data_IF_034746421023
#
_entry.id   IF_034746421023
#
_cell.length_a   1.000
_cell.length_b   1.000
_cell.length_c   1.000
_cell.angle_alpha   90.00
_cell.angle_beta   90.00
_cell.angle_gamma   90.00
#
_symmetry.space_group_name_H-M   'P 1'
#
loop_
_entity.id
_entity.type
_entity.pdbx_description
1 polymer ?
#
# COMPACT_ATOMS: atom_id res chain seq x y z
N UNK A 1 -28.08 2.82 -55.29
CA UNK A 1 -27.34 1.45 -54.67
C UNK A 1 -25.99 1.56 -54.08
N UNK A 2 -24.97 1.83 -55.37
CA UNK A 2 -23.69 2.31 -55.26
C UNK A 2 -23.30 2.90 -54.54
N UNK A 3 -24.00 4.12 -54.21
CA UNK A 3 -23.34 5.23 -53.13
C UNK A 3 -23.81 4.97 -51.87
N UNK A 4 -25.10 4.52 -51.26
CA UNK A 4 -25.50 3.98 -50.06
C UNK A 4 -24.36 3.13 -49.64
N UNK A 5 -23.86 2.04 -50.46
CA UNK A 5 -22.66 0.91 -49.98
C UNK A 5 -21.18 1.54 -50.27
N UNK A 6 -20.99 2.55 -50.55
CA UNK A 6 -19.60 3.33 -50.47
C UNK A 6 -19.86 3.79 -48.77
N UNK A 7 -21.02 4.72 -48.70
CA UNK A 7 -21.54 5.20 -47.44
C UNK A 7 -21.31 4.11 -46.20
N UNK A 8 -22.19 3.18 -46.52
CA UNK A 8 -21.77 1.67 -45.35
C UNK A 8 -20.54 1.70 -45.16
N UNK A 9 -19.46 0.90 -46.14
CA UNK A 9 -18.35 0.64 -45.95
C UNK A 9 -17.52 2.07 -45.12
N UNK A 10 -17.12 3.13 -45.52
CA UNK A 10 -16.93 4.53 -44.92
C UNK A 10 -17.05 4.35 -43.78
N UNK A 11 -18.35 4.22 -42.84
CA UNK A 11 -18.60 4.34 -41.88
C UNK A 11 -18.13 2.99 -40.70
N UNK A 12 -18.43 1.82 -41.89
CA UNK A 12 -17.83 0.69 -41.10
C UNK A 12 -16.25 0.87 -40.77
N UNK A 13 -15.39 1.15 -41.95
CA UNK A 13 -14.36 1.65 -41.87
C UNK A 13 -13.70 2.68 -40.24
N UNK A 14 -14.28 3.70 -40.52
CA UNK A 14 -14.31 4.22 -39.59
C UNK A 14 -14.76 4.30 -37.96
N UNK A 15 -15.36 3.23 -37.76
CA UNK A 15 -15.96 2.48 -36.95
C UNK A 15 -14.85 1.56 -36.30
N UNK A 16 -14.39 0.93 -37.01
CA UNK A 16 -12.97 0.25 -37.23
C UNK A 16 -11.56 0.85 -36.92
N UNK A 17 -11.45 2.18 -37.85
CA UNK A 17 -10.14 2.85 -37.06
C UNK A 17 -10.25 3.11 -35.66
N UNK A 18 -11.62 3.84 -35.48
CA UNK A 18 -11.78 4.43 -33.81
C UNK A 18 -12.16 3.02 -32.84
N UNK A 19 -12.42 2.13 -33.50
CA UNK A 19 -12.31 0.91 -32.71
C UNK A 19 -10.64 0.17 -32.20
N UNK A 20 -10.03 0.00 -33.26
CA UNK A 20 -8.21 0.10 -32.92
C UNK A 20 -8.01 1.14 -32.55
N UNK A 21 -7.64 2.52 -32.56
CA UNK A 21 -7.81 3.47 -31.59
C UNK A 21 -7.70 3.03 -30.17
N UNK A 22 -8.60 2.93 -29.94
CA UNK A 22 -9.68 2.53 -28.58
C UNK A 22 -8.99 0.99 -27.69
N UNK A 23 -8.88 0.33 -28.62
CA UNK A 23 -7.91 -0.52 -28.24
C UNK A 23 -6.40 -0.54 -27.63
N UNK A 24 -5.67 0.12 -28.74
CA UNK A 24 -4.38 0.74 -28.70
C UNK A 24 -3.90 1.21 -27.38
N UNK A 25 -5.76 2.69 -27.10
CA UNK A 25 -5.31 3.79 -26.12
C UNK A 25 -5.48 2.55 -24.92
N UNK A 26 -6.08 1.43 -24.54
CA UNK A 26 -6.69 0.91 -23.31
C UNK A 26 -6.04 -0.44 -22.99
N UNK A 27 -4.78 -0.57 -24.48
CA UNK A 27 -4.40 -1.85 -24.37
C UNK A 27 -3.62 -2.48 -22.80
N UNK A 28 -3.24 -1.04 -22.24
CA UNK A 28 -2.33 -1.76 -20.92
C UNK A 28 -2.96 -1.84 -19.64
N UNK A 29 -4.32 -1.04 -19.51
CA UNK A 29 -5.51 -1.18 -18.41
C UNK A 29 -6.01 -2.35 -18.73
N UNK A 30 -6.39 -2.62 -20.06
CA UNK A 30 -7.60 -3.59 -20.18
C UNK A 30 -6.13 -5.14 -19.55
N UNK A 31 -4.67 -4.83 -20.06
CA UNK A 31 -3.86 -5.81 -19.69
C UNK A 31 -3.64 -6.42 -17.71
N UNK A 32 -3.79 -5.15 -17.05
CA UNK A 32 -3.47 -4.99 -16.25
C UNK A 32 -5.19 -5.62 -15.53
N UNK A 33 -6.48 -5.20 -15.69
CA UNK A 33 -7.69 -5.51 -15.59
C UNK A 33 -7.44 -7.32 -15.32
N UNK A 34 -7.24 -7.87 -16.90
CA UNK A 34 -7.46 -8.83 -16.92
C UNK A 34 -6.50 -9.75 -16.31
N UNK A 35 -5.04 -9.13 -15.72
CA UNK A 35 -4.55 -10.21 -14.91
C UNK A 35 -5.00 -10.56 -13.46
N UNK A 36 -6.15 -9.49 -13.24
CA UNK A 36 -6.68 -9.72 -11.58
C UNK A 36 -7.05 -10.53 -11.16
N UNK A 37 -6.51 -11.71 -10.44
CA UNK A 37 -6.57 -12.86 -10.36
C UNK A 37 -6.81 -13.23 -8.65
N UNK A 38 -8.32 -13.78 -8.20
CA UNK A 38 -8.74 -13.97 -6.90
C UNK A 38 -8.13 -15.47 -6.47
N UNK A 39 -6.98 -15.23 -5.54
CA UNK A 39 -6.48 -16.76 -4.92
C UNK A 39 -6.73 -17.01 -3.20
N UNK A 40 -7.87 -16.12 -2.79
CA UNK A 40 -8.41 -16.76 -1.51
C UNK A 40 -9.69 -16.76 -1.32
N UNK A 41 -10.69 -17.32 -1.06
CA UNK A 41 -12.25 -17.48 -0.68
C UNK A 41 -12.31 -16.16 0.28
N UNK A 42 -11.26 -15.60 1.36
CA UNK A 42 -11.81 -14.29 1.53
C UNK A 42 -11.08 -13.57 1.26
N UNK A 43 -12.13 -12.60 0.03
CA UNK A 43 -11.45 -11.92 -0.92
C UNK A 43 -9.76 -11.70 -1.02
N UNK A 44 -8.90 -11.66 -1.51
CA UNK A 44 -7.48 -11.59 -1.32
C UNK A 44 -7.15 -11.59 -3.11
N UNK A 45 -6.95 -10.82 -3.79
CA UNK A 45 -6.67 -10.58 -5.25
C UNK A 45 -5.22 -10.44 -5.36
N UNK A 46 -4.47 -10.94 -6.99
CA UNK A 46 -3.47 -10.27 -7.33
C UNK A 46 -3.63 -9.65 -9.04
N UNK A 47 -2.90 -8.64 -9.01
CA UNK A 47 -2.90 -8.22 -9.99
C UNK A 47 -1.50 -7.37 -10.76
N UNK A 48 -1.07 -7.49 -11.84
CA UNK A 48 0.26 -7.54 -12.93
C UNK A 48 -0.25 -5.80 -13.36
N UNK A 49 -0.07 -4.82 -12.90
CA UNK A 49 -0.39 -3.25 -13.23
C UNK A 49 0.37 -2.98 -14.22
N UNK A 50 -0.09 -2.98 -15.93
CA UNK A 50 0.92 -2.47 -17.26
C UNK A 50 1.05 -1.27 -17.26
N UNK A 51 -0.42 -0.62 -17.03
CA UNK A 51 -0.56 0.94 -17.79
C UNK A 51 0.29 1.61 -16.82
N UNK A 52 0.66 2.61 -17.33
CA UNK A 52 1.20 4.24 -16.87
C UNK A 52 -0.11 4.25 -15.94
N UNK A 53 -0.02 4.80 -14.65
CA UNK A 53 -0.61 5.25 -13.43
C UNK A 53 -0.29 7.09 -13.15
N UNK A 54 0.76 7.70 -13.76
CA UNK A 54 1.00 9.01 -13.91
C UNK A 54 1.69 9.53 -12.65
N UNK A 55 2.56 8.48 -12.04
CA UNK A 55 3.21 9.05 -10.86
C UNK A 55 4.45 10.18 -11.05
N UNK A 56 4.91 9.66 -12.17
CA UNK A 56 6.16 11.48 -12.50
C UNK A 56 4.64 12.91 -12.94
N UNK A 57 3.73 12.73 -13.51
CA UNK A 57 3.22 13.43 -13.79
C UNK A 57 2.51 13.97 -12.40
N UNK A 58 2.19 13.58 -11.45
CA UNK A 58 1.45 13.51 -10.32
C UNK A 58 2.37 14.24 -9.02
N UNK A 59 3.71 14.08 -9.55
CA UNK A 59 4.84 14.57 -8.24
C UNK A 59 5.27 15.72 -8.69
N UNK A 60 4.94 16.44 -9.55
CA UNK A 60 4.61 17.87 -10.49
C UNK A 60 3.90 18.69 -9.89
N UNK A 61 2.67 17.95 -9.68
CA UNK A 61 1.23 19.12 -9.45
C UNK A 61 1.14 18.87 -8.32
N UNK A 62 1.24 17.53 -7.07
CA UNK A 62 1.03 17.19 -5.98
C UNK A 62 -0.75 17.07 -5.31
N UNK A 63 -0.95 16.77 -4.31
CA UNK A 63 -2.14 17.06 -3.78
C UNK A 63 -2.45 17.18 -2.38
N UNK A 64 -2.74 18.59 -2.02
CA UNK A 64 -2.73 18.64 -0.53
C UNK A 64 -4.10 18.41 0.38
N UNK A 65 -4.47 17.33 0.02
CA UNK A 65 -6.16 17.06 0.44
C UNK A 65 -6.40 15.23 -0.30
N UNK A 66 -7.12 14.78 0.32
CA UNK A 66 -7.78 13.17 -0.41
C UNK A 66 -8.88 13.45 -2.14
N UNK A 67 -9.15 14.81 -1.92
CA UNK A 67 -10.22 15.20 -2.99
C UNK A 67 -9.39 15.52 -4.24
N UNK A 68 -8.53 15.97 -3.90
CA UNK A 68 -7.34 16.85 -5.26
C UNK A 68 -6.82 14.98 -5.69
N UNK A 69 -6.19 14.23 -4.75
CA UNK A 69 -6.09 13.18 -5.15
C UNK A 69 -6.82 12.29 -5.74
N UNK A 70 -7.78 12.20 -5.57
CA UNK A 70 -8.97 11.19 -6.60
C UNK A 70 -9.18 12.20 -7.58
N UNK A 71 -9.39 13.23 -7.61
CA UNK A 71 -9.21 14.35 -9.14
C UNK A 71 -8.35 14.02 -9.81
N UNK A 72 -6.99 14.06 -9.82
CA UNK A 72 -6.32 13.66 -10.55
C UNK A 72 -6.22 12.03 -11.02
N UNK A 73 -6.10 11.16 -10.19
CA UNK A 73 -6.85 9.67 -10.57
C UNK A 73 -7.90 9.09 -11.55
N UNK A 74 -9.20 9.86 -10.69
CA UNK A 74 -10.30 10.58 -11.80
C UNK A 74 -9.32 10.66 -13.11
N UNK A 75 -9.19 11.86 -13.28
CA UNK A 75 -8.67 12.51 -14.70
C UNK A 75 -7.45 11.57 -15.59
N UNK A 76 -6.60 11.15 -14.56
CA UNK A 76 -5.06 10.50 -14.90
C UNK A 76 -5.41 9.23 -15.69
N UNK A 77 -5.93 8.10 -14.76
CA UNK A 77 -6.01 6.96 -14.57
C UNK A 77 -7.72 6.20 -14.99
N UNK A 78 -8.41 6.91 -14.24
CA UNK A 78 -9.61 6.45 -14.79
C UNK A 78 -10.38 7.00 -16.09
N UNK A 79 -9.67 8.00 -16.64
CA UNK A 79 -9.77 8.61 -18.05
C UNK A 79 -11.40 9.85 -17.83
N UNK A 80 -11.76 10.05 -16.88
CA UNK A 80 -12.81 10.74 -16.52
C UNK A 80 -14.24 9.88 -16.10
N UNK A 81 -13.86 8.62 -16.19
CA UNK A 81 -14.50 7.76 -15.09
C UNK A 81 -15.36 7.92 -13.16
N UNK A 82 -16.10 7.95 -12.97
CA UNK A 82 -16.81 8.71 -11.82
C UNK A 82 -15.82 7.65 -11.00
N UNK A 83 -15.12 8.00 -9.78
CA UNK A 83 -14.80 7.21 -8.68
C UNK A 83 -14.56 7.41 -7.54
N UNK A 84 -15.63 7.12 -6.24
CA UNK A 84 -15.72 6.96 -4.93
C UNK A 84 -14.34 6.60 -4.21
N UNK A 85 -13.37 7.43 -3.15
CA UNK A 85 -12.67 6.78 -2.51
C UNK A 85 -12.79 7.40 -0.88
N UNK A 86 -12.84 6.19 -0.04
CA UNK A 86 -12.56 6.47 0.94
C UNK A 86 -11.75 5.53 2.11
N UNK A 87 -10.73 6.62 3.41
CA UNK A 87 -10.18 5.74 3.78
C UNK A 87 -10.87 6.02 4.92
N UNK A 88 -11.35 4.75 5.60
CA UNK A 88 -11.51 4.85 7.23
C UNK A 88 -9.77 4.60 8.13
N UNK A 89 -10.09 4.71 9.46
CA UNK A 89 -9.49 4.28 10.52
C UNK A 89 -9.03 2.81 10.40
N UNK A 90 -7.20 3.51 10.34
CA UNK A 90 -6.46 1.93 10.24
C UNK A 90 -6.08 1.22 11.66
N UNK A 91 -6.04 0.25 12.06
CA UNK A 91 -5.11 -0.04 12.99
C UNK A 91 -4.02 -1.24 12.42
N UNK A 92 -2.82 -1.47 12.99
CA UNK A 92 -1.47 -1.92 12.20
C UNK A 92 -0.08 -2.38 12.94
N UNK A 93 0.40 -3.01 13.03
CA UNK A 93 1.51 -3.58 13.89
C UNK A 93 2.57 -3.68 12.72
N UNK A 94 4.08 -3.01 12.80
CA UNK A 94 5.19 -3.75 12.01
C UNK A 94 6.37 -3.96 12.74
N UNK A 95 7.08 -5.00 12.12
CA UNK A 95 8.56 -4.73 12.69
C UNK A 95 9.78 -4.92 11.77
N UNK A 96 10.95 -4.59 12.01
CA UNK A 96 12.41 -5.38 11.17
C UNK A 96 12.72 -6.43 11.96
N UNK A 97 13.32 -7.62 11.17
CA UNK A 97 13.90 -8.85 12.17
C UNK A 97 15.37 -9.04 11.18
N UNK A 98 17.00 -9.43 11.75
CA UNK A 98 17.54 -9.90 11.02
C UNK A 98 16.77 -11.94 10.42
N UNK A 99 16.85 -11.70 9.16
CA UNK A 99 16.70 -13.45 9.03
C UNK A 99 17.66 -14.31 9.50
N UNK A 100 17.48 -15.24 10.09
CA UNK A 100 18.32 -16.80 10.59
C UNK A 100 18.70 -16.80 9.52
N UNK A 101 18.27 -17.17 8.35
CA UNK A 101 18.91 -17.74 7.13
C UNK A 101 19.88 -16.36 6.62
N UNK A 102 19.38 -15.42 5.72
CA UNK A 102 20.42 -14.31 5.38
C UNK A 102 19.34 -13.16 4.97
N UNK A 103 20.00 -11.87 5.30
CA UNK A 103 18.93 -10.83 5.15
C UNK A 103 18.11 -10.49 6.14
N UNK A 104 17.30 -9.50 5.67
CA UNK A 104 16.34 -9.11 6.82
C UNK A 104 14.86 -9.19 6.41
N UNK A 105 14.10 -9.57 7.40
CA UNK A 105 12.16 -9.69 6.97
C UNK A 105 11.71 -8.28 7.59
N UNK A 106 10.59 -8.01 7.27
CA UNK A 106 9.88 -6.96 7.33
C UNK A 106 8.53 -7.26 7.46
N UNK A 107 7.96 -7.28 9.09
CA UNK A 107 6.41 -7.61 9.18
C UNK A 107 5.42 -6.55 9.31
N UNK A 108 4.42 -6.69 8.87
CA UNK A 108 2.72 -6.11 9.31
C UNK A 108 1.81 -6.82 9.41
N UNK A 109 0.91 -6.55 10.45
CA UNK A 109 -0.45 -6.70 10.52
C UNK A 109 -1.05 -5.81 9.86
N UNK A 110 -2.05 -5.70 9.23
CA UNK A 110 -3.07 -5.02 8.88
C UNK A 110 -4.09 -5.09 9.71
N UNK A 111 -5.12 -4.19 10.44
CA UNK A 111 -6.37 -4.67 11.30
C UNK A 111 -7.31 -3.65 11.22
N UNK A 112 -8.51 -4.17 10.90
CA UNK A 112 -9.57 -3.24 10.19
C UNK A 112 -10.79 -4.19 10.41
N UNK A 113 -12.28 -3.62 9.84
CA UNK A 113 -13.47 -4.21 9.58
C UNK A 113 -13.35 -4.89 8.10
N UNK A 114 -14.23 -5.47 7.92
CA UNK A 114 -14.05 -6.27 6.51
C UNK A 114 -13.23 -5.47 5.17
N UNK A 115 -12.34 -6.04 4.71
CA UNK A 115 -11.13 -5.37 3.72
C UNK A 115 -10.75 -6.85 2.78
N UNK A 116 -11.32 -6.69 1.64
CA UNK A 116 -10.79 -6.77 0.55
C UNK A 116 -10.04 -6.54 0.19
N UNK A 117 -8.58 -7.96 0.04
CA UNK A 117 -7.37 -7.21 -0.52
C UNK A 117 -6.71 -7.53 -1.85
N UNK A 118 -5.65 -6.28 -2.28
CA UNK A 118 -5.01 -6.63 -3.38
C UNK A 118 -3.65 -6.43 -3.47
N UNK A 119 -2.84 -8.25 -4.05
CA UNK A 119 -1.70 -7.18 -4.10
C UNK A 119 -1.27 -6.58 -5.16
N UNK A 120 -0.61 -5.80 -5.65
CA UNK A 120 -0.76 -4.86 -7.18
C UNK A 120 0.79 -5.08 -7.32
N UNK A 121 1.71 -5.96 -8.34
CA UNK A 121 2.52 -5.91 -8.86
C UNK A 121 2.89 -4.49 -9.87
N UNK A 122 3.63 -3.79 -9.73
CA UNK A 122 4.05 -2.81 -10.71
C UNK A 122 5.61 -2.39 -11.08
N UNK A 123 5.58 -1.86 -12.54
CA UNK A 123 6.92 -1.58 -13.12
C UNK A 123 7.07 -0.47 -13.73
N UNK A 124 6.94 0.42 -13.64
CA UNK A 124 6.96 1.58 -13.64
C UNK A 124 8.16 1.75 -14.80
N UNK A 125 7.96 3.09 -15.63
CA UNK A 125 9.27 3.03 -16.96
C UNK A 125 10.38 3.93 -16.10
N UNK A 126 10.17 4.76 -15.57
CA UNK A 126 11.01 5.24 -14.29
C UNK A 126 10.88 5.04 -13.35
N UNK A 127 10.94 3.89 -12.86
CA UNK A 127 11.09 3.62 -11.33
C UNK A 127 11.07 2.41 -11.19
N UNK A 128 11.04 1.69 -9.52
CA UNK A 128 11.27 0.61 -9.54
C UNK A 128 10.18 -0.55 -9.58
N UNK A 129 10.36 -1.89 -10.24
CA UNK A 129 9.58 -2.48 -9.79
C UNK A 129 9.21 -2.87 -8.55
N UNK A 130 7.91 -3.01 -7.83
CA UNK A 130 7.37 -3.41 -6.73
C UNK A 130 6.05 -4.39 -6.19
N UNK A 131 5.92 -4.81 -5.44
CA UNK A 131 4.78 -5.08 -4.74
C UNK A 131 4.21 -4.49 -4.09
N UNK A 132 2.65 -4.37 -3.94
CA UNK A 132 2.08 -3.47 -2.89
C UNK A 132 1.23 -3.65 -2.17
N UNK A 133 0.70 -4.13 -0.88
CA UNK A 133 -1.20 -4.47 -0.80
C UNK A 133 -1.94 -2.88 -0.61
N UNK A 134 -2.75 -3.34 -0.86
CA UNK A 134 -3.97 -2.53 -1.27
C UNK A 134 -5.69 -2.96 -0.31
N UNK A 135 -6.24 -2.27 0.60
CA UNK A 135 -7.28 -2.49 0.69
C UNK A 135 -8.43 -1.78 -0.42
N UNK A 136 -8.74 -2.96 -1.06
CA UNK A 136 -9.84 -2.44 -2.00
C UNK A 136 -11.35 -2.17 -1.56
N UNK A 137 -11.43 -1.92 -0.66
CA UNK A 137 -12.61 -1.29 0.27
C UNK A 137 -12.61 0.55 0.26
N UNK A 138 -11.11 0.76 0.16
CA UNK A 138 -11.30 2.15 0.08
C UNK A 138 -10.87 2.79 -1.33
N UNK A 139 -11.03 1.58 -2.34
CA UNK A 139 -11.93 2.19 -4.18
C UNK A 139 -13.09 1.79 -3.95
N UNK A 140 -14.03 1.22 -2.70
CA UNK A 140 -15.41 1.23 -3.00
C UNK A 140 -16.01 -0.17 -3.02
N UNK A 141 -14.84 -1.01 -2.77
CA UNK A 141 -15.29 -2.79 -3.20
C UNK A 141 -16.19 -3.22 -1.56
N UNK A 142 -16.79 -4.04 -1.44
CA UNK A 142 -17.31 -4.35 -0.24
C UNK A 142 -17.76 -5.77 -0.34
N UNK A 143 -18.49 -6.70 0.87
CA UNK A 143 -18.97 -8.00 0.74
C UNK A 143 -19.57 -8.23 -0.53
N UNK A 144 -20.97 -6.83 -1.18
CA UNK A 144 -21.47 -7.11 -2.09
C UNK A 144 -21.49 -7.00 -3.27
N UNK A 145 -20.14 -6.34 -3.17
CA UNK A 145 -19.57 -5.70 -4.68
C UNK A 145 -17.98 -5.88 -4.53
N UNK A 146 -17.33 -6.97 -5.32
CA UNK A 146 -15.99 -7.64 -5.54
C UNK A 146 -16.09 -7.17 -6.65
N UNK A 147 -14.43 -6.95 -7.25
CA UNK A 147 -13.96 -6.93 -8.74
C UNK A 147 -13.90 -8.54 -9.10
N UNK A 148 -14.98 -9.33 -9.12
CA UNK A 148 -14.77 -10.44 -9.76
C UNK A 148 -15.22 -10.65 -11.61
N UNK A 149 -15.60 -9.93 -12.17
CA UNK A 149 -15.32 -9.60 -13.83
C UNK A 149 -15.32 -8.60 -13.79
N UNK A 150 -14.70 -8.77 -15.34
CA UNK A 150 -13.63 -7.35 -15.77
C UNK A 150 -14.82 -5.92 -15.84
N UNK A 151 -15.67 -6.32 -15.90
CA UNK A 151 -16.81 -4.99 -15.48
C UNK A 151 -16.65 -4.31 -13.82
N UNK A 152 -16.53 -5.39 -13.12
CA UNK A 152 -16.81 -4.80 -11.83
C UNK A 152 -15.15 -4.49 -11.60
N UNK A 153 -14.00 -4.91 -11.69
CA UNK A 153 -12.66 -4.43 -11.59
C UNK A 153 -12.19 -3.31 -12.12
N UNK A 154 -12.63 -2.20 -13.24
CA UNK A 154 -12.41 -1.12 -13.83
C UNK A 154 -11.95 -0.21 -12.35
N UNK A 155 -12.28 -0.56 -10.92
CA UNK A 155 -12.15 0.46 -10.63
C UNK A 155 -10.86 -0.05 -9.62
N UNK A 156 -10.21 -1.29 -9.52
CA UNK A 156 -9.34 -1.51 -9.02
C UNK A 156 -7.91 -1.04 -9.99
N UNK A 157 -8.04 -0.33 -11.51
CA UNK A 157 -7.17 1.24 -11.95
C UNK A 157 -6.63 1.92 -10.87
N UNK A 158 -7.09 2.29 -10.32
CA UNK A 158 -7.08 3.29 -9.08
C UNK A 158 -5.78 2.79 -7.96
N UNK A 159 -5.31 1.27 -7.75
CA UNK A 159 -4.90 0.43 -6.64
C UNK A 159 -3.64 1.12 -6.52
N UNK A 160 -2.66 1.27 -7.48
CA UNK A 160 -1.58 2.17 -7.32
C UNK A 160 -1.64 3.49 -6.27
N UNK A 161 -2.54 4.09 -6.28
CA UNK A 161 -2.80 5.36 -5.30
C UNK A 161 -3.13 4.96 -4.16
N UNK A 162 -3.35 3.32 -3.55
CA UNK A 162 -4.09 3.32 -2.28
C UNK A 162 -3.00 2.10 -1.65
N UNK A 163 -1.83 2.07 -1.86
CA UNK A 163 -0.79 1.14 -1.46
C UNK A 163 -0.50 1.39 0.38
N UNK A 164 -1.10 0.53 1.11
CA UNK A 164 -0.65 0.55 2.39
C UNK A 164 0.55 -0.19 3.16
N UNK A 165 1.28 -0.61 2.45
CA UNK A 165 2.79 -1.85 2.59
C UNK A 165 2.94 -1.95 1.26
N UNK A 166 4.22 -2.15 1.24
CA UNK A 166 4.75 -2.64 -0.24
C UNK A 166 6.59 -2.75 0.11
N UNK A 167 6.73 -3.39 -0.98
CA UNK A 167 8.14 -3.79 -1.32
C UNK A 167 9.01 -2.98 -2.55
N UNK A 168 9.80 -2.72 -2.69
CA UNK A 168 10.61 -2.76 -4.03
C UNK A 168 11.60 -3.71 -4.59
N UNK A 169 11.88 -4.11 -5.80
CA UNK A 169 12.87 -4.60 -6.51
C UNK A 169 14.29 -4.25 -5.69
N UNK A 170 14.85 -2.81 -4.71
CA UNK A 170 16.02 -2.76 -4.31
C UNK A 170 15.65 -3.33 -2.61
N UNK A 171 14.80 -4.05 -2.46
CA UNK A 171 14.13 -4.58 -0.92
C UNK A 171 13.99 -3.16 0.07
N UNK A 172 13.89 -2.16 -0.47
CA UNK A 172 13.06 -1.48 0.38
C UNK A 172 11.84 -1.47 0.82
N UNK A 173 11.64 -1.99 1.84
CA UNK A 173 10.22 -1.82 2.09
C UNK A 173 9.68 -0.91 3.12
N UNK A 174 7.88 -0.13 3.08
CA UNK A 174 7.32 0.45 3.70
C UNK A 174 6.19 0.09 4.24
N UNK A 175 5.11 0.39 5.63
CA UNK A 175 4.21 0.47 6.34
C UNK A 175 3.64 1.49 6.66
N UNK A 176 2.68 1.86 6.44
CA UNK A 176 1.97 2.58 7.35
C UNK A 176 1.08 2.37 8.13
N UNK A 177 1.16 2.98 9.49
CA UNK A 177 0.36 2.86 11.11
C UNK A 177 -0.18 4.32 11.57
N UNK A 178 -1.48 4.07 11.64
CA UNK A 178 -2.91 5.08 11.87
C UNK A 178 -1.60 5.75 13.28
N UNK A 179 -1.89 7.02 13.36
CA UNK A 179 -1.41 7.24 14.69
C UNK A 179 -2.96 8.51 15.14
N UNK A 180 -4.00 8.21 16.42
CA UNK A 180 -4.74 8.85 16.41
C UNK A 180 -4.72 10.35 16.90
N UNK A 181 -4.20 10.69 16.35
CA UNK A 181 -3.51 12.74 16.66
C UNK A 181 -4.01 13.65 15.75
N UNK A 182 -4.02 14.83 15.53
CA UNK A 182 -4.78 15.68 14.56
C UNK A 182 -3.95 15.46 12.93
N UNK A 183 -4.14 15.60 11.92
CA UNK A 183 -3.67 14.91 10.79
C UNK A 183 -2.56 16.06 10.36
N UNK A 184 -1.75 15.10 9.94
CA UNK A 184 -0.39 16.03 9.35
C UNK A 184 -0.89 17.12 8.30
N UNK A 185 -0.55 18.30 8.07
CA UNK A 185 -1.14 19.16 7.15
C UNK A 185 0.23 20.16 7.11
N UNK A 186 1.54 20.33 6.20
CA UNK A 186 2.06 20.51 5.77
C UNK A 186 1.88 21.78 5.19
N UNK A 187 2.50 22.79 5.40
CA UNK A 187 1.97 24.18 3.72
C UNK A 187 3.67 25.01 3.80
N UNK A 188 4.07 24.96 2.86
CA UNK A 188 5.31 25.51 2.66
C UNK A 188 5.18 26.10 1.29
N UNK A 189 6.39 26.11 0.71
CA UNK A 189 6.64 25.79 -0.65
C UNK A 189 7.22 24.69 -1.97
N UNK A 190 6.99 23.46 -1.07
CA UNK A 190 7.39 21.76 -1.23
C UNK A 190 5.68 21.38 -2.69
N UNK A 191 5.91 20.75 -2.53
CA UNK A 191 5.08 19.85 -3.36
C UNK A 191 4.07 18.90 -2.66
N UNK A 192 3.19 18.90 -2.80
CA UNK A 192 2.18 18.10 -1.52
C UNK A 192 2.18 16.88 -1.99
N UNK A 193 1.88 16.34 -1.10
CA UNK A 193 1.65 14.25 -0.85
C UNK A 193 1.00 14.09 0.33
N UNK A 194 0.20 12.90 -0.28
CA UNK A 194 -0.66 12.45 0.62
C UNK A 194 0.38 11.10 1.18
N UNK A 195 -0.57 10.35 2.29
CA UNK A 195 -0.06 9.06 3.21
C UNK A 195 -0.10 8.04 2.07
N UNK A 196 -1.00 7.84 1.00
CA UNK A 196 -0.57 6.57 0.54
C UNK A 196 0.00 7.08 -1.22
N UNK A 197 -0.02 8.16 -1.44
CA UNK A 197 1.16 8.58 -2.73
C UNK A 197 2.51 9.09 -2.17
N UNK A 198 2.65 9.11 -0.66
CA UNK A 198 4.23 8.76 0.21
C UNK A 198 4.62 7.60 -0.60
N UNK A 199 3.51 6.53 0.12
CA UNK A 199 4.44 4.66 0.25
C UNK A 199 4.28 4.42 -1.35
N UNK A 200 3.58 5.31 -2.60
CA UNK A 200 3.78 4.94 -4.15
C UNK A 200 4.74 5.60 -4.55
N UNK A 201 6.06 7.05 -4.01
CA UNK A 201 6.73 7.51 -3.84
C UNK A 201 8.09 6.61 -3.83
N UNK A 202 7.87 6.50 -2.43
CA UNK A 202 8.88 5.81 -1.91
C UNK A 202 9.36 4.51 -2.40
N UNK A 203 8.37 3.58 -2.31
CA UNK A 203 8.58 1.97 -3.62
C UNK A 203 9.27 2.39 -5.10
N UNK A 204 8.45 3.59 -5.56
CA UNK A 204 9.07 4.13 -7.03
C UNK A 204 10.56 4.47 -7.10
N UNK A 205 10.58 5.56 -6.29
CA UNK A 205 11.62 6.56 -6.43
C UNK A 205 12.75 6.02 -5.31
N UNK A 206 12.62 5.06 -4.29
CA UNK A 206 13.98 5.16 -3.44
C UNK A 206 14.40 3.67 -3.10
N UNK A 207 15.79 3.59 -3.38
CA UNK A 207 16.42 2.31 -3.11
C UNK A 207 16.57 1.82 -1.95
N UNK A 208 16.95 2.71 -1.05
CA UNK A 208 17.10 2.72 0.36
C UNK A 208 16.65 3.18 1.64
N UNK A 209 16.90 3.50 2.46
CA UNK A 209 15.86 4.11 3.73
C UNK A 209 16.71 5.62 3.52
N UNK A 210 17.42 5.79 3.61
CA UNK A 210 18.14 7.12 3.43
C UNK A 210 17.46 8.03 2.00
N UNK A 211 17.05 7.54 0.93
CA UNK A 211 16.95 7.95 -0.22
C UNK A 211 15.26 8.45 -0.06
N UNK A 212 15.21 7.71 0.97
CA UNK A 212 13.49 7.15 1.00
C UNK A 212 13.15 8.81 1.74
N UNK A 213 13.54 8.34 3.02
CA UNK A 213 13.86 9.53 3.92
C UNK A 213 13.87 11.67 3.47
N UNK A 214 15.18 11.22 2.44
CA UNK A 214 14.92 12.78 1.66
C UNK A 214 14.34 12.98 0.84
N UNK A 215 13.41 11.90 0.23
CA UNK A 215 12.57 11.98 -0.22
C UNK A 215 11.10 12.54 -0.24
N UNK A 216 10.93 11.90 1.26
CA UNK A 216 9.51 12.54 1.87
C UNK A 216 10.17 13.78 2.15
N UNK A 217 11.10 14.16 2.98
CA UNK A 217 11.60 15.42 3.28
C UNK A 217 11.75 16.38 2.10
N UNK A 218 11.56 16.17 0.82
CA UNK A 218 11.41 17.10 -0.22
C UNK A 218 9.75 17.36 -0.55
N UNK A 219 8.59 17.02 0.15
CA UNK A 219 7.32 16.90 -0.10
C UNK A 219 6.71 17.57 1.36
N UNK A 220 5.92 18.19 1.02
CA UNK A 220 4.88 18.33 2.25
C UNK A 220 3.43 17.52 2.44
N UNK A 221 3.97 17.23 3.84
CA UNK A 221 2.96 16.02 4.17
C UNK A 221 1.51 16.26 3.88
N UNK A 222 0.35 15.79 3.64
CA UNK A 222 -1.08 16.43 3.68
C UNK A 222 -1.64 14.69 4.16
N UNK A 223 -1.91 14.24 5.51
CA UNK A 223 -2.58 13.18 6.04
C UNK A 223 -3.73 12.84 5.14
N UNK A 224 -4.03 11.55 4.68
CA UNK A 224 -5.07 11.10 3.98
C UNK A 224 -6.41 10.89 5.40
N UNK A 225 -7.64 10.62 5.19
CA UNK A 225 -8.34 10.12 6.23
C UNK A 225 -8.51 10.90 7.40
N UNK A 226 -8.22 11.66 7.34
CA UNK A 226 -8.59 12.78 8.62
C UNK A 226 -7.74 12.27 9.92
N UNK A 227 -6.93 11.48 9.80
CA UNK A 227 -5.54 11.15 10.45
C UNK A 227 -4.42 10.58 10.51
N UNK A 228 -3.26 11.27 11.74
CA UNK A 228 -2.07 11.16 11.42
C UNK A 228 -1.52 9.70 10.94
N UNK A 229 -0.31 9.82 10.80
CA UNK A 229 -0.07 8.41 10.30
C UNK A 229 1.77 8.27 10.98
N UNK A 230 2.41 7.17 11.03
CA UNK A 230 3.96 7.04 10.98
C UNK A 230 4.12 5.81 9.50
N UNK A 231 5.43 6.23 8.69
CA UNK A 231 6.02 5.07 8.56
C UNK A 231 6.98 4.48 9.20
N UNK A 232 6.87 2.95 9.14
CA UNK A 232 8.03 2.05 9.42
C UNK A 232 8.81 2.19 7.58
N UNK A 233 10.03 2.21 7.91
CA UNK A 233 10.73 2.65 6.55
C UNK A 233 11.94 1.21 6.62
N UNK A 234 12.14 0.44 5.80
CA UNK A 234 13.28 -0.24 5.98
C UNK A 234 14.09 -1.10 5.10
N UNK A 235 15.25 -1.06 4.59
CA UNK A 235 15.90 -2.05 3.13
C UNK A 235 16.25 -3.13 3.13
N UNK A 236 16.91 -4.03 2.66
CA UNK A 236 17.96 -4.88 1.89
C UNK A 236 19.34 -4.95 2.95
N UNK A 237 19.66 -3.62 3.59
CA UNK A 237 20.79 -4.00 4.42
C UNK A 237 20.63 -4.04 6.04
N UNK A 238 19.29 -3.90 6.42
CA UNK A 238 18.57 -4.19 7.79
C UNK A 238 18.72 -2.99 8.47
N UNK A 239 18.65 -1.26 7.50
CA UNK A 239 18.71 0.14 8.27
C UNK A 239 17.18 -0.12 8.09
N UNK A 240 16.57 0.91 9.36
CA UNK A 240 15.31 1.10 9.45
C UNK A 240 15.03 2.26 10.47
N UNK A 241 13.96 2.92 9.57
CA UNK A 241 13.72 4.57 10.62
C UNK A 241 11.98 3.93 10.83
N UNK A 242 11.30 5.24 11.71
CA UNK A 242 9.98 5.35 11.64
C UNK A 242 10.01 6.75 11.55
N UNK A 243 9.31 6.90 10.53
CA UNK A 243 9.06 8.38 10.29
C UNK A 243 7.75 9.27 10.90
N UNK A 244 7.87 10.03 11.60
CA UNK A 244 6.87 10.94 12.37
C UNK A 244 5.99 12.20 11.95
N UNK A 245 5.39 12.56 12.05
CA UNK A 245 4.95 14.11 12.15
C UNK A 245 4.21 14.63 12.77
N UNK A 246 4.77 15.28 13.93
CA UNK A 246 4.42 15.81 15.22
C UNK A 246 4.30 17.68 14.78
N UNK A 247 3.15 18.20 15.15
CA UNK A 247 3.34 19.50 15.16
C UNK A 247 3.44 19.77 13.54
N UNK A 248 3.20 19.24 12.88
CA UNK A 248 3.91 19.46 11.33
C UNK A 248 4.99 19.35 10.98
N UNK A 249 5.86 18.99 11.83
CA UNK A 249 7.35 18.49 11.90
C UNK A 249 7.62 16.70 11.92
N UNK A 250 8.46 16.65 10.33
CA UNK A 250 9.03 15.16 10.32
C UNK A 250 10.17 14.95 11.07
N UNK A 251 9.62 14.38 11.71
CA UNK A 251 10.80 13.30 12.85
C UNK A 251 11.30 12.00 12.72
N UNK A 252 12.77 11.87 12.78
CA UNK A 252 13.24 10.59 12.19
C UNK A 252 13.42 9.70 13.03
N UNK A 253 12.76 8.37 13.58
CA UNK A 253 13.22 7.87 14.73
C UNK A 253 13.83 6.54 14.67
N UNK A 254 14.66 6.07 14.56
CA UNK A 254 16.01 5.04 14.29
C UNK A 254 16.18 4.01 15.37
N UNK A 255 16.34 3.04 15.20
CA UNK A 255 16.23 2.44 16.61
C UNK A 255 17.69 2.49 16.88
N UNK A 256 17.70 2.26 18.63
CA UNK A 256 19.11 1.97 19.81
C UNK A 256 18.99 0.73 19.20
N UNK A 257 18.36 -0.45 18.60
CA UNK A 257 18.78 -2.10 19.39
C UNK A 257 18.97 -2.33 17.56
N UNK A 258 19.37 -3.73 17.46
CA UNK A 258 19.39 -4.24 16.01
C UNK A 258 17.60 -4.28 14.86
N UNK A 259 17.13 -4.35 15.57
CA UNK A 259 15.41 -4.42 15.22
C UNK A 259 14.83 -3.15 15.43
N UNK A 260 13.76 -2.67 14.99
CA UNK A 260 12.34 -1.99 15.49
C UNK A 260 11.34 -1.95 15.03
N UNK A 261 10.42 -1.76 16.04
CA UNK A 261 8.76 -1.64 15.63
C UNK A 261 7.91 -0.84 15.75
N UNK A 262 6.97 -0.79 15.29
CA UNK A 262 6.29 0.20 15.59
C UNK A 262 4.39 -0.16 15.83
N UNK A 263 3.50 0.17 16.31
CA UNK A 263 2.50 0.11 16.29
C UNK A 263 1.47 1.58 15.96
N UNK A 264 0.61 1.38 17.01
CA UNK A 264 -0.34 2.78 17.03
C UNK A 264 -0.07 4.00 17.76
N UNK A 265 1.13 4.28 18.39
CA UNK A 265 1.71 5.25 19.35
C UNK A 265 2.78 6.09 18.75
N UNK A 266 2.85 7.26 19.22
CA UNK A 266 4.35 8.27 18.49
C UNK A 266 5.73 7.61 19.08
N UNK A 267 6.45 6.84 18.78
CA UNK A 267 7.83 6.73 19.42
C UNK A 267 8.13 7.88 19.66
N UNK A 268 8.05 8.81 19.18
CA UNK A 268 8.87 10.23 19.48
C UNK A 268 8.14 10.62 20.78
N UNK A 269 7.43 10.20 21.41
CA UNK A 269 6.07 10.34 22.31
C UNK A 269 5.23 9.76 23.03
N UNK A 270 5.81 8.63 23.67
CA UNK A 270 5.69 7.20 23.71
C UNK A 270 4.76 6.92 25.07
N UNK A 271 4.58 8.75 25.90
CA UNK A 271 3.29 8.61 27.09
C UNK A 271 2.47 9.65 26.76
N UNK A 272 2.35 10.13 25.33
CA UNK A 272 1.09 10.53 24.71
C UNK A 272 -0.13 9.44 25.21
N UNK A 273 -1.26 10.77 25.70
CA UNK A 273 -2.46 10.00 25.72
C UNK A 273 -3.60 9.07 24.93
N UNK A 274 -2.79 9.41 23.54
CA UNK A 274 -3.36 8.26 22.41
C UNK A 274 -2.57 7.37 22.80
N UNK A 275 -2.33 6.11 22.99
CA UNK A 275 -1.42 4.79 23.12
C UNK A 275 -1.88 3.86 22.88
N UNK A 276 -2.94 3.78 21.84
CA UNK A 276 -3.69 2.20 21.50
C UNK A 276 -2.36 1.42 20.67
N UNK A 277 -2.16 -0.19 21.11
CA UNK A 277 -2.06 -0.95 20.73
C UNK A 277 -0.19 -1.16 21.34
N UNK A 278 -0.21 -0.49 22.48
CA UNK A 278 1.37 -0.81 23.57
C UNK A 278 1.01 -2.18 23.36
N UNK A 279 0.30 -2.97 24.04
CA UNK A 279 -0.18 -4.41 24.28
C UNK A 279 0.47 -5.43 23.32
N UNK A 280 0.33 -5.22 21.96
CA UNK A 280 1.08 -5.37 20.36
C UNK A 280 2.75 -5.60 20.62
N UNK A 281 2.98 -4.04 20.19
CA UNK A 281 4.11 -3.93 20.57
C UNK A 281 4.83 -3.95 21.96
N UNK A 282 4.92 -4.37 22.80
CA UNK A 282 5.46 -5.49 23.62
C UNK A 282 5.23 -6.89 23.52
N UNK A 283 4.68 -7.32 23.02
CA UNK A 283 4.75 -8.94 22.33
C UNK A 283 5.41 -8.70 21.52
N UNK A 284 6.16 -7.90 20.26
CA UNK A 284 6.76 -7.73 18.95
C UNK A 284 7.96 -7.44 19.86
N UNK A 285 8.50 -6.21 20.83
CA UNK A 285 9.45 -5.97 21.22
C UNK A 285 9.68 -7.03 22.08
N UNK A 286 9.18 -7.74 23.24
CA UNK A 286 9.62 -8.77 23.69
C UNK A 286 10.17 -10.36 22.96
N UNK A 287 9.70 -10.43 22.06
CA UNK A 287 9.93 -11.31 21.11
C UNK A 287 11.36 -11.14 20.73
N UNK A 288 11.39 -9.60 19.78
CA UNK A 288 12.54 -9.44 19.60
C UNK A 288 13.74 -9.04 20.11
N UNK A 289 13.64 -8.45 21.01
CA UNK A 289 14.45 -9.21 22.74
C UNK A 289 15.03 -9.93 22.92
N UNK A 290 14.23 -11.05 23.37
CA UNK A 290 13.96 -12.43 23.32
C UNK A 290 15.17 -12.90 22.55
N UNK A 291 15.07 -12.91 21.09
CA UNK A 291 15.73 -13.19 19.89
C UNK A 291 16.77 -12.85 19.04
N UNK A 292 17.20 -11.94 19.88
CA UNK A 292 18.47 -10.46 19.64
C UNK A 292 17.95 -10.14 18.29
N UNK A 293 16.66 -9.85 17.83
CA UNK A 293 16.67 -9.49 16.92
C UNK A 293 16.30 -10.22 15.28
N UNK A 294 16.44 -11.86 15.96
CA UNK A 294 16.99 -12.63 14.52
C UNK A 294 15.58 -14.11 14.76
N UNK A 295 14.79 -13.52 13.49
CA UNK A 295 13.76 -14.26 13.19
C UNK A 295 13.61 -15.38 12.03
N UNK A 296 13.41 -16.51 12.47
CA UNK A 296 13.00 -16.99 10.49
C UNK A 296 11.88 -16.90 9.66
N UNK A 297 11.75 -17.01 9.12
CA UNK A 297 10.35 -16.67 8.38
C UNK A 297 9.66 -17.18 8.82
N UNK A 298 9.22 -18.01 9.56
CA UNK A 298 8.18 -18.99 10.51
C UNK A 298 8.11 -18.45 11.47
N UNK A 299 8.86 -17.73 12.26
CA UNK A 299 8.95 -17.19 13.37
C UNK A 299 8.86 -15.92 13.34
N UNK A 300 8.60 -15.35 12.14
CA UNK A 300 8.29 -13.93 12.10
C UNK A 300 6.79 -14.29 11.67
N UNK A 301 6.21 -15.05 10.96
CA UNK A 301 4.81 -15.35 10.34
C UNK A 301 4.16 -15.25 12.07
N UNK A 302 4.86 -16.42 12.64
CA UNK A 302 3.84 -16.55 14.02
C UNK A 302 3.97 -15.41 14.96
N UNK A 303 5.13 -14.24 15.12
CA UNK A 303 4.97 -12.93 15.68
C UNK A 303 3.62 -12.24 15.25
N UNK A 304 3.45 -12.30 13.84
CA UNK A 304 2.69 -11.60 13.28
C UNK A 304 0.99 -12.05 13.85
N UNK A 305 1.32 -14.04 14.02
CA UNK A 305 -0.20 -14.57 15.18
C UNK A 305 -0.34 -13.89 16.23
N UNK A 306 1.03 -13.71 16.77
CA UNK A 306 0.75 -13.74 18.18
C UNK A 306 0.65 -12.04 18.40
N UNK A 307 0.99 -11.30 17.78
CA UNK A 307 0.05 -9.73 17.73
C UNK A 307 -0.90 -9.37 16.85
N UNK A 308 -1.47 -10.42 16.40
CA UNK A 308 -3.06 -9.93 15.58
C UNK A 308 -3.89 -9.83 16.66
N UNK A 309 -5.11 -9.04 16.09
CA UNK A 309 -5.87 -8.75 16.80
C UNK A 309 -7.34 -9.59 16.46
N UNK A 310 -7.77 -10.34 17.43
CA UNK A 310 -9.51 -11.22 17.29
C UNK A 310 -10.37 -10.20 16.89
N UNK A 311 -11.67 -10.63 16.50
CA UNK A 311 -12.83 -9.98 16.43
C UNK A 311 -13.40 -9.26 17.43
N UNK A 312 -13.18 -7.77 17.66
CA UNK A 312 -13.55 -7.06 18.46
C UNK A 312 -14.47 -5.66 18.10
N UNK A 313 -15.56 -5.34 18.87
CA UNK A 313 -15.71 -3.65 17.97
C UNK A 313 -14.71 -2.82 18.30
N UNK A 314 -14.76 -1.78 17.28
CA UNK A 314 -13.62 -0.78 17.07
C UNK A 314 -14.52 0.95 17.78
N UNK A 315 -14.85 1.85 17.40
CA UNK A 315 -14.89 2.83 18.14
C UNK A 315 -16.14 2.98 17.55
N UNK A 316 -16.12 2.93 15.83
CA UNK A 316 -17.45 3.08 15.17
C UNK A 316 -18.45 1.69 15.28
N UNK A 317 -18.18 0.70 16.02
CA UNK A 317 -19.32 -0.12 16.63
C UNK A 317 -19.06 -1.32 15.16
N UNK A 318 -18.24 -1.39 14.58
CA UNK A 318 -17.93 -2.23 13.35
C UNK A 318 -17.21 -3.16 14.00
N UNK A 319 -17.22 -4.55 13.58
CA UNK A 319 -16.08 -5.50 13.91
C UNK A 319 -14.88 -5.30 13.39
N UNK A 320 -13.59 -4.83 14.03
CA UNK A 320 -12.46 -5.09 13.29
C UNK A 320 -11.64 -6.35 13.92
N UNK A 321 -10.74 -6.83 13.48
CA UNK A 321 -9.85 -7.94 13.28
C UNK A 321 -8.40 -7.62 12.59
N UNK A 322 -7.53 -8.24 12.58
CA UNK A 322 -6.48 -8.49 11.43
C UNK A 322 -7.01 -9.12 10.41
N UNK A 323 -7.04 -8.02 9.03
CA UNK A 323 -7.22 -8.62 7.76
C UNK A 323 -6.43 -9.66 6.99
N UNK A 324 -4.67 -9.14 7.28
CA UNK A 324 -3.94 -9.92 6.52
C UNK A 324 -2.40 -9.41 7.32
N UNK A 325 -1.68 -10.65 7.26
CA UNK A 325 -0.35 -10.39 7.63
C UNK A 325 0.73 -10.63 6.23
N UNK A 326 1.59 -10.41 6.14
CA UNK A 326 2.80 -9.46 5.48
C UNK A 326 4.27 -10.16 5.45
N UNK A 327 4.94 -10.63 5.83
CA UNK A 327 6.64 -11.08 6.01
C UNK A 327 7.07 -10.66 4.47
N UNK A 328 7.66 -9.59 4.27
CA UNK A 328 8.32 -9.66 3.46
C UNK A 328 10.38 -9.97 3.57
N UNK A 329 10.40 -10.53 2.80
CA UNK A 329 12.51 -11.11 2.60
C UNK A 329 12.73 -9.92 2.04
N UNK A 330 13.28 -9.07 2.64
CA UNK A 330 14.17 -7.79 2.01
C UNK A 330 15.33 -8.32 0.79
N UNK A 331 15.91 -9.33 1.20
CA UNK A 331 16.57 -9.57 0.48
C UNK A 331 16.75 -10.77 -0.92
N UNK A 332 16.00 -11.56 -1.04
CA UNK A 332 14.97 -12.47 -1.60
C UNK A 332 14.14 -12.02 -2.41
N UNK A 333 13.43 -10.87 -2.81
CA UNK A 333 12.25 -10.07 -3.04
C UNK A 333 10.77 -10.89 -2.97
N UNK A 334 10.83 -11.24 -1.89
CA UNK A 334 9.44 -11.93 -1.67
C UNK A 334 8.67 -11.08 -0.90
N UNK A 335 7.02 -11.82 -0.51
CA UNK A 335 6.50 -11.52 0.20
C UNK A 335 5.28 -12.74 0.76
N UNK A 336 5.55 -12.97 2.01
CA UNK A 336 4.38 -14.16 2.46
C UNK A 336 3.32 -13.71 2.97
N UNK A 337 1.96 -13.88 2.48
CA UNK A 337 1.26 -13.63 3.26
C UNK A 337 -0.24 -14.20 3.48
N UNK A 338 -0.85 -14.05 4.83
CA UNK A 338 -2.10 -14.53 5.04
C UNK A 338 -2.73 -13.57 5.40
N UNK A 339 -3.91 -14.14 5.16
CA UNK A 339 -5.50 -13.62 4.64
C UNK A 339 -6.57 -13.79 6.24
N UNK A 340 -7.24 -12.67 6.61
CA UNK A 340 -8.37 -13.38 7.79
C UNK A 340 -7.99 -14.22 8.88
N UNK A 341 -6.56 -14.41 9.56
CA UNK A 341 -6.16 -14.46 10.64
C UNK A 341 -5.61 -16.29 9.64
N UNK A 342 -5.64 -16.94 8.73
CA UNK A 342 -5.78 -18.02 8.64
C UNK A 342 -4.32 -18.15 8.26
N UNK A 343 -3.18 -18.94 9.10
CA UNK A 343 -1.76 -18.90 9.49
C UNK A 343 -1.64 -20.20 8.56
N UNK A 344 -2.63 -21.14 7.94
CA UNK A 344 -2.12 -22.31 7.54
C UNK A 344 -1.89 -21.68 6.22
N UNK A 345 -2.98 -21.10 5.71
CA UNK A 345 -2.79 -20.94 4.54
C UNK A 345 -1.68 -19.43 3.90
N UNK A 346 -0.76 -19.51 3.20
CA UNK A 346 0.16 -19.20 2.86
C UNK A 346 0.61 -18.52 1.44
N UNK A 347 0.47 -17.20 1.22
CA UNK A 347 0.92 -17.12 -0.32
C UNK A 347 2.12 -16.44 -0.41
N UNK A 348 3.33 -16.89 -1.12
CA UNK A 348 4.60 -16.56 -1.18
C UNK A 348 4.55 -15.71 -3.09
N UNK A 349 4.78 -14.55 -2.82
CA UNK A 349 5.19 -13.61 -4.27
C UNK A 349 6.34 -13.32 -4.33
N UNK A 350 6.82 -13.71 -5.36
CA UNK A 350 8.35 -12.54 -5.53
C UNK A 350 7.58 -11.15 -6.61
N UNK A 351 8.77 -9.92 -6.17
CA UNK A 351 8.63 -8.60 -6.74
C UNK A 351 9.38 -8.95 -7.89
N UNK A 352 9.60 -9.53 -8.55
CA UNK A 352 10.52 -10.14 -9.71
C UNK A 352 10.14 -10.94 -10.63
N UNK A 353 9.11 -11.77 -10.63
CA UNK A 353 8.48 -12.71 -11.09
C UNK A 353 6.66 -12.57 -11.63
#
# INVERSE_FOLDING_TARGET
MKVLKKIGITILCLLLICGIGIVCLFHKEYSSLKSLKKVDAYPMYTMDYSADYGLDEFLEKGASNDKELVEFVVNHVMKGLPLSINIPDLGCSTFIAQNKDSGYLFGRNFDMDYSPSVLVKTKPKNGYASVSMVNLGFVGYNEKHLPDTLKDSLVTLAAPYAPLDGMNEKGLAVGVLLIDTKPTNQNTKKVDITTTTAIRLMLDKAKNVDEAVELLSSYDMHSSANSCYHFQICDASGKSVVVEYVDDEMKAVYPDKNYQCATNFLLTQPDAEFNFGQDRYQIIDEKLSSTNGKLSKHEAMQLLSDCSQDAHKNKQGKISKTQWSCVYDLKNKKVTICVNQNYDAKYTISVLE
#
